data_IF_035617868994
#
_entry.id   IF_035617868994
#
_cell.length_a   1.000
_cell.length_b   1.000
_cell.length_c   1.000
_cell.angle_alpha   90.00
_cell.angle_beta   90.00
_cell.angle_gamma   90.00
#
_symmetry.space_group_name_H-M   'P 1'
#
loop_
_entity.id
_entity.type
_entity.pdbx_description
1 polymer ?
#
# COMPACT_ATOMS: atom_id res chain seq x y z
N UNK A 1 0.98 13.81 -4.86
CA UNK A 1 0.61 15.32 -5.25
C UNK A 1 1.39 16.54 -4.71
N UNK A 2 1.16 17.27 -5.16
CA UNK A 2 2.42 18.52 -4.78
C UNK A 2 1.76 19.17 -3.97
N UNK A 3 2.09 20.34 -2.85
CA UNK A 3 2.11 21.23 -2.00
C UNK A 3 0.45 21.47 -1.95
N UNK A 4 0.29 21.38 -3.52
CA UNK A 4 -1.28 22.34 -3.59
C UNK A 4 -2.57 21.66 -3.70
N UNK A 5 -1.85 19.92 -3.79
CA UNK A 5 -2.94 19.11 -3.61
C UNK A 5 -3.21 18.53 -5.32
N UNK A 6 -2.24 18.98 -5.67
CA UNK A 6 -2.41 18.58 -7.31
C UNK A 6 -1.83 17.28 -7.77
N UNK A 7 -2.54 16.00 -8.15
CA UNK A 7 -2.42 15.01 -8.44
C UNK A 7 -1.09 15.25 -9.75
N UNK A 8 0.28 14.63 -9.88
CA UNK A 8 1.29 14.75 -10.43
C UNK A 8 1.60 13.80 -11.16
N UNK A 9 1.19 12.42 -10.68
CA UNK A 9 0.82 11.04 -11.25
C UNK A 9 0.06 10.31 -10.62
N UNK A 10 -0.50 9.42 -11.34
CA UNK A 10 -1.46 7.78 -11.19
C UNK A 10 -0.76 6.72 -11.60
N UNK A 11 -0.65 5.38 -10.73
CA UNK A 11 -0.47 4.17 -12.02
C UNK A 11 -0.52 3.39 -10.74
N UNK A 12 -0.64 2.13 -11.50
CA UNK A 12 -0.63 0.51 -10.44
C UNK A 12 0.51 -0.03 -10.83
N UNK A 13 0.93 -0.38 -9.55
CA UNK A 13 2.54 -0.82 -9.41
C UNK A 13 2.37 -2.14 -8.47
N UNK A 14 2.45 -3.06 -8.52
CA UNK A 14 2.71 -4.34 -8.02
C UNK A 14 2.53 -4.03 -6.35
N UNK A 15 2.03 -5.17 -5.89
CA UNK A 15 2.21 -4.24 -4.04
C UNK A 15 2.93 -4.96 -3.53
N UNK A 16 4.25 -4.82 -4.06
CA UNK A 16 5.41 -5.32 -3.33
C UNK A 16 6.96 -4.42 -3.25
N UNK A 17 7.76 -4.23 -2.17
CA UNK A 17 8.45 -3.08 -2.49
C UNK A 17 9.29 -3.03 -2.89
N UNK A 18 9.73 -4.40 -3.60
CA UNK A 18 10.79 -3.54 -4.54
C UNK A 18 9.91 -2.75 -5.79
N UNK A 19 8.69 -3.47 -6.12
CA UNK A 19 8.36 -2.67 -7.53
C UNK A 19 8.02 -1.26 -7.30
N UNK A 20 7.89 -1.28 -5.63
CA UNK A 20 7.48 0.18 -5.34
C UNK A 20 8.62 1.09 -5.31
N UNK A 21 9.79 0.36 -4.88
CA UNK A 21 11.05 1.31 -4.54
C UNK A 21 11.53 1.86 -5.39
N UNK A 22 11.58 0.76 -6.83
CA UNK A 22 11.77 0.64 -8.40
C UNK A 22 10.89 1.75 -9.19
N UNK A 23 9.68 2.30 -8.94
CA UNK A 23 8.56 2.61 -9.43
C UNK A 23 8.86 3.97 -8.79
N UNK A 24 9.09 4.60 -7.40
CA UNK A 24 9.65 5.36 -6.76
C UNK A 24 11.12 6.50 -7.24
N UNK A 25 12.00 5.68 -7.42
CA UNK A 25 13.29 5.91 -8.12
C UNK A 25 13.51 6.18 -9.45
N UNK A 26 12.42 5.93 -9.89
CA UNK A 26 12.27 6.03 -11.66
C UNK A 26 11.22 7.26 -11.94
N UNK A 27 10.96 8.18 -10.50
CA UNK A 27 10.41 9.57 -10.55
C UNK A 27 11.63 10.88 -11.22
N UNK A 28 10.51 11.51 -11.46
CA UNK A 28 11.44 12.60 -12.54
C UNK A 28 11.35 13.80 -11.28
N UNK A 29 10.73 13.36 -9.87
CA UNK A 29 10.66 14.56 -8.95
C UNK A 29 10.92 13.72 -7.36
N UNK A 30 11.45 14.65 -6.54
CA UNK A 30 11.91 14.41 -5.31
C UNK A 30 10.28 14.00 -4.46
N UNK A 31 10.53 12.62 -3.85
CA UNK A 31 9.04 12.25 -3.23
C UNK A 31 9.86 13.02 -1.49
N UNK A 32 9.02 13.79 -0.80
CA UNK A 32 9.09 14.33 0.47
C UNK A 32 8.59 12.79 1.27
N UNK A 33 7.02 12.52 1.08
CA UNK A 33 6.80 11.70 2.07
C UNK A 33 5.65 10.93 1.27
N UNK A 34 5.88 9.23 2.10
CA UNK A 34 4.65 8.73 1.11
C UNK A 34 3.32 8.04 2.36
N UNK A 35 2.70 8.84 1.61
CA UNK A 35 1.13 7.98 2.46
C UNK A 35 0.75 6.81 2.13
N UNK A 36 0.40 5.86 3.52
CA UNK A 36 0.08 4.94 2.90
C UNK A 36 -1.66 4.61 3.86
N UNK A 37 -2.97 4.08 3.55
CA UNK A 37 -3.74 4.01 4.08
C UNK A 37 -3.80 2.62 4.56
N UNK A 38 -3.67 2.68 5.89
CA UNK A 38 -4.15 1.92 7.18
C UNK A 38 -4.88 0.48 6.89
N UNK A 39 -4.06 -0.55 6.52
CA UNK A 39 -4.57 -1.70 6.47
C UNK A 39 -3.54 -3.65 6.39
N UNK A 40 -4.26 -3.92 6.22
CA UNK A 40 -3.23 -5.35 6.55
C UNK A 40 -1.77 -5.54 6.01
N UNK A 41 -1.39 -4.84 4.79
CA UNK A 41 -0.38 -5.09 4.34
C UNK A 41 0.57 -3.77 4.42
N UNK A 42 -0.43 -2.64 5.12
CA UNK A 42 0.16 -1.04 4.80
C UNK A 42 1.19 -1.21 6.42
N UNK A 43 1.52 -2.32 7.53
CA UNK A 43 2.71 -2.20 8.50
C UNK A 43 3.60 -2.58 7.54
N UNK A 44 3.87 -4.03 7.13
CA UNK A 44 4.57 -4.36 6.33
C UNK A 44 5.19 -3.36 5.04
N UNK A 45 4.60 -2.87 4.60
CA UNK A 45 5.00 -1.72 3.19
C UNK A 45 5.53 -0.22 4.17
N UNK A 46 5.28 -0.24 5.27
CA UNK A 46 5.60 0.87 6.09
C UNK A 46 7.07 0.62 5.82
N UNK A 47 7.35 -0.82 6.71
CA UNK A 47 8.60 -1.40 7.32
C UNK A 47 9.72 -1.28 6.11
N UNK A 48 9.06 -1.94 5.28
CA UNK A 48 9.89 -2.26 3.98
C UNK A 48 10.56 -0.53 3.10
N UNK A 49 9.16 0.28 2.94
CA UNK A 49 9.61 1.21 2.53
C UNK A 49 10.92 2.58 3.48
N UNK A 50 10.58 2.19 4.90
CA UNK A 50 11.10 2.78 5.86
C UNK A 50 12.72 2.39 5.74
N UNK A 51 12.82 1.12 5.64
CA UNK A 51 14.45 0.40 5.35
C UNK A 51 14.32 0.68 3.84
N UNK A 52 14.64 1.19 3.08
CA UNK A 52 14.73 1.78 1.46
C UNK A 52 14.72 2.93 2.19
N UNK A 53 14.63 3.80 3.35
CA UNK A 53 14.90 5.15 2.99
C UNK A 53 13.86 6.41 2.77
N UNK A 54 12.91 6.14 2.53
CA UNK A 54 11.83 6.46 2.22
C UNK A 54 10.88 7.32 3.87
N UNK A 55 10.51 8.45 3.56
CA UNK A 55 9.46 9.02 4.55
C UNK A 55 8.54 8.55 4.07
N UNK A 56 7.95 7.34 5.73
CA UNK A 56 6.72 7.00 5.01
C UNK A 56 5.58 7.11 5.88
N UNK A 57 4.31 7.11 6.12
CA UNK A 57 3.48 7.56 7.02
C UNK A 57 2.19 6.79 6.79
N UNK A 58 1.75 6.01 7.50
CA UNK A 58 0.35 5.62 7.77
C UNK A 58 -0.74 6.42 7.87
N UNK A 59 -1.18 6.71 7.17
CA UNK A 59 -2.62 7.44 7.29
C UNK A 59 -3.85 6.32 7.67
N UNK A 60 -4.31 6.82 9.39
CA UNK A 60 -5.34 5.64 9.92
C UNK A 60 -6.53 6.46 9.70
N UNK A 61 -7.45 5.73 9.04
CA UNK A 61 -8.85 6.31 8.59
C UNK A 61 -9.62 6.24 9.75
N UNK A 62 -9.66 7.03 10.64
CA UNK A 62 -10.78 7.04 11.77
C UNK A 62 -12.48 6.43 11.81
N UNK A 63 -12.90 5.58 10.08
CA UNK A 63 -14.04 5.36 9.90
C UNK A 63 -14.06 4.04 9.00
N UNK A 64 -13.20 3.80 8.28
CA UNK A 64 -12.82 2.33 7.41
C UNK A 64 -13.77 0.98 8.06
N UNK A 65 -13.37 0.77 8.90
CA UNK A 65 -13.75 -0.18 9.48
C UNK A 65 -15.33 -0.72 9.58
N UNK A 66 -16.25 0.76 9.49
CA UNK A 66 -17.75 0.20 9.66
C UNK A 66 -17.93 -0.53 7.91
N UNK A 67 -17.67 0.64 7.08
CA UNK A 67 -17.30 0.15 5.57
C UNK A 67 -17.49 -0.94 5.39
N UNK A 68 -16.42 -1.51 5.68
CA UNK A 68 -15.73 -2.88 5.18
C UNK A 68 -16.86 -4.33 5.39
N UNK A 69 -17.39 -3.94 6.74
CA UNK A 69 -18.56 -5.22 7.41
C UNK A 69 -19.68 -5.29 6.78
N UNK A 70 -20.16 -4.08 6.57
CA UNK A 70 -21.39 -4.10 5.26
C UNK A 70 -21.29 -4.33 4.00
N UNK A 71 -19.97 -4.57 3.11
CA UNK A 71 -19.84 -4.81 1.74
C UNK A 71 -19.73 -6.82 1.97
N UNK A 72 -20.13 -7.35 1.74
CA UNK A 72 -19.81 -8.67 1.71
C UNK A 72 -19.74 -8.43 0.10
N UNK A 73 -19.01 -8.97 -0.43
CA UNK A 73 -18.55 -9.56 -2.03
C UNK A 73 -16.74 -9.27 -1.98
N UNK A 74 -16.06 -10.55 -2.15
CA UNK A 74 -16.47 -11.53 -3.20
C UNK A 74 -14.85 -12.17 -3.47
N UNK A 75 -15.30 -13.65 -2.65
CA UNK A 75 -14.28 -14.82 -2.67
C UNK A 75 -12.90 -14.93 -2.61
N UNK A 76 -12.41 -15.13 -1.24
CA UNK A 76 -11.00 -15.83 -1.44
C UNK A 76 -11.49 -17.71 -1.12
N UNK A 77 -11.56 -17.97 -2.53
CA UNK A 77 -11.47 -19.61 -2.62
C UNK A 77 -10.25 -20.09 -1.83
N UNK A 78 -10.82 -21.17 -1.15
CA UNK A 78 -9.29 -21.35 -0.53
C UNK A 78 -9.00 -22.81 -0.82
N UNK A 79 -7.33 -22.36 -1.20
CA UNK A 79 -6.20 -23.04 -1.50
C UNK A 79 -6.42 -24.47 -0.52
N UNK A 80 -6.92 -25.66 -0.90
CA UNK A 80 -6.42 -27.03 -0.27
C UNK A 80 -5.03 -27.13 -0.44
N UNK A 81 -4.27 -27.45 0.45
CA UNK A 81 -3.03 -28.18 0.65
C UNK A 81 -3.30 -29.60 1.38
N UNK A 82 -3.28 -30.55 0.60
CA UNK A 82 -3.20 -31.92 0.86
C UNK A 82 -2.20 -32.07 1.55
N UNK A 83 -2.23 -32.95 2.56
CA UNK A 83 -0.86 -34.04 2.58
C UNK A 83 -1.50 -35.06 2.97
N UNK A 84 -0.79 -36.24 2.24
CA UNK A 84 -0.71 -37.73 2.23
C UNK A 84 -0.03 -38.51 3.37
N UNK A 85 -1.02 -39.18 4.51
CA UNK A 85 -0.49 -40.28 5.83
C UNK A 85 -1.52 -40.81 6.53
#
# INVERSE_FOLDING_TARGET
>A
MDAQGKILKEAKVASEPDALVEFFEKLRFAIERIGLEAGPLSQWLYAALKGAGFETVLLETPHVKAAFSAMTLKTFARMRAGSPG
#
